data_IF_934616364255
#
_entry.id   IF_934616364255
#
_cell.length_a   1.000
_cell.length_b   1.000
_cell.length_c   1.000
_cell.angle_alpha   90.00
_cell.angle_beta   90.00
_cell.angle_gamma   90.00
#
_symmetry.space_group_name_H-M   'P 1'
#
loop_
_entity.id
_entity.type
_entity.pdbx_description
1 polymer ?
#
# COMPACT_ATOMS: atom_id res chain seq x y z
N UNK A 1 41.90 -38.43 4.00
CA UNK A 1 43.37 -38.46 4.39
C UNK A 1 44.47 -37.69 3.40
N UNK A 2 45.07 -36.16 4.23
CA UNK A 2 45.67 -35.85 4.31
C UNK A 2 46.01 -34.41 4.81
N UNK A 3 46.59 -34.68 6.25
CA UNK A 3 46.56 -33.42 7.49
C UNK A 3 47.53 -32.23 6.76
N UNK A 4 47.24 -31.69 7.02
CA UNK A 4 48.59 -30.35 7.08
C UNK A 4 48.93 -29.22 7.86
N UNK A 5 49.04 -29.35 9.63
CA UNK A 5 49.59 -28.41 10.18
C UNK A 5 50.13 -27.61 9.82
N UNK A 6 49.49 -26.54 10.87
CA UNK A 6 50.93 -25.34 10.48
C UNK A 6 50.94 -24.75 12.11
N UNK A 7 51.72 -24.26 12.82
CA UNK A 7 52.54 -24.57 14.13
C UNK A 7 53.02 -22.81 13.75
N UNK A 8 53.14 -21.82 14.70
CA UNK A 8 53.99 -20.74 14.97
C UNK A 8 54.95 -20.38 15.46
N UNK A 9 56.09 -19.77 14.75
CA UNK A 9 57.58 -19.00 15.57
C UNK A 9 57.23 -17.52 15.21
N UNK A 10 57.52 -16.92 16.49
CA UNK A 10 58.16 -16.51 17.64
C UNK A 10 59.37 -15.51 17.50
N UNK A 11 58.42 -14.61 18.81
CA UNK A 11 59.03 -13.30 19.41
C UNK A 11 60.38 -12.57 18.87
N UNK A 12 60.21 -10.91 18.97
CA UNK A 12 60.77 -10.39 19.37
C UNK A 12 60.58 -9.23 19.49
N UNK A 13 60.29 -8.04 20.07
CA UNK A 13 60.58 -7.83 21.49
C UNK A 13 61.20 -5.87 21.77
N UNK A 14 60.77 -5.52 22.56
CA UNK A 14 61.01 -4.38 23.37
C UNK A 14 60.90 -2.85 22.47
N UNK A 15 59.92 -1.82 22.88
CA UNK A 15 60.46 -0.85 23.76
C UNK A 15 59.86 -0.39 24.45
N UNK A 16 59.52 0.05 25.47
CA UNK A 16 58.18 1.28 25.83
C UNK A 16 58.75 2.40 25.66
N UNK A 17 57.41 3.37 25.41
CA UNK A 17 57.99 5.01 26.24
C UNK A 17 56.42 5.52 26.27
N UNK A 18 56.11 5.87 27.24
CA UNK A 18 54.78 6.20 27.80
C UNK A 18 54.60 7.91 27.27
N UNK A 19 53.90 8.49 27.96
CA UNK A 19 53.05 9.14 26.94
C UNK A 19 52.56 10.65 27.29
N UNK A 20 52.10 11.52 26.59
CA UNK A 20 51.33 12.90 27.03
C UNK A 20 50.02 12.93 26.78
N UNK A 21 49.57 13.10 28.16
CA UNK A 21 48.39 13.88 28.41
C UNK A 21 47.01 14.50 27.50
N UNK A 22 46.71 14.06 28.13
CA UNK A 22 44.89 14.33 28.10
C UNK A 22 44.63 16.32 27.48
N UNK A 23 43.94 16.57 26.17
CA UNK A 23 43.00 17.41 26.37
C UNK A 23 41.56 17.10 26.18
N UNK A 24 40.29 17.44 26.62
CA UNK A 24 39.06 17.89 26.35
C UNK A 24 39.10 19.32 25.73
N UNK A 25 37.96 19.34 25.19
CA UNK A 25 36.83 20.34 25.78
C UNK A 25 35.54 20.29 25.26
N UNK A 26 34.54 20.14 25.63
CA UNK A 26 33.30 20.33 25.43
C UNK A 26 32.91 21.80 24.92
N UNK A 27 32.30 21.75 23.50
CA UNK A 27 31.54 22.98 23.29
C UNK A 27 30.60 22.56 22.40
N UNK A 28 29.44 22.77 23.69
CA UNK A 28 28.07 22.95 22.96
C UNK A 28 27.86 23.77 22.48
N UNK A 29 27.44 24.40 21.24
CA UNK A 29 26.91 25.07 21.03
C UNK A 29 25.64 25.75 21.11
N UNK A 30 24.60 25.98 22.30
CA UNK A 30 23.59 26.44 22.22
C UNK A 30 23.30 27.58 22.51
N UNK A 31 22.81 28.01 21.19
CA UNK A 31 22.63 29.54 20.66
C UNK A 31 21.34 30.07 21.71
N UNK A 32 21.06 30.93 22.52
CA UNK A 32 20.63 31.37 23.60
C UNK A 32 19.74 32.49 22.76
N UNK A 33 18.51 32.42 22.30
CA UNK A 33 17.39 33.42 21.71
C UNK A 33 16.59 33.90 22.99
N UNK A 34 17.10 35.00 23.59
CA UNK A 34 16.75 35.68 24.82
C UNK A 34 17.50 36.86 25.06
N UNK A 35 17.49 37.26 23.90
CA UNK A 35 17.66 39.21 24.38
C UNK A 35 17.11 40.07 23.34
N UNK A 36 15.77 40.02 23.51
CA UNK A 36 15.30 41.75 23.11
C UNK A 36 13.80 41.71 23.03
N UNK A 37 13.88 41.70 24.52
CA UNK A 37 12.19 41.95 25.17
C UNK A 37 12.41 42.77 26.13
N UNK A 38 12.96 43.90 26.50
CA UNK A 38 12.91 44.97 27.50
C UNK A 38 13.57 46.33 26.88
N UNK A 39 13.06 46.78 26.36
CA UNK A 39 13.37 48.64 26.12
C UNK A 39 12.20 49.37 24.84
N UNK A 40 10.91 49.61 25.46
CA UNK A 40 9.80 50.56 25.29
C UNK A 40 9.06 50.31 26.60
N UNK A 41 9.19 51.26 27.98
CA UNK A 41 7.96 51.27 29.03
C UNK A 41 8.28 52.90 28.76
N UNK A 42 6.69 53.00 28.73
CA UNK A 42 6.23 54.20 29.13
C UNK A 42 6.47 55.47 28.25
N UNK A 43 4.92 55.41 27.68
CA UNK A 43 4.03 56.43 27.71
C UNK A 43 2.61 56.23 27.08
N UNK A 44 1.67 56.90 27.86
CA UNK A 44 0.42 57.13 27.71
C UNK A 44 -0.43 56.59 27.10
N UNK A 45 -1.39 55.70 27.56
CA UNK A 45 -2.75 55.47 26.92
C UNK A 45 -3.75 56.17 26.86
N UNK A 46 -4.06 56.78 25.56
CA UNK A 46 -5.07 57.05 25.41
C UNK A 46 -6.70 56.74 25.26
N UNK A 47 -7.70 56.88 25.36
CA UNK A 47 -8.97 55.87 25.46
C UNK A 47 -9.25 55.44 23.38
N UNK A 48 -8.24 55.78 22.58
CA UNK A 48 -8.74 55.29 21.79
C UNK A 48 -7.67 54.11 21.52
N UNK A 49 -6.59 53.87 22.31
CA UNK A 49 -5.76 52.81 22.77
C UNK A 49 -6.78 51.26 22.67
N UNK A 50 -7.59 51.70 23.97
CA UNK A 50 -8.31 50.33 24.48
C UNK A 50 -9.45 49.71 23.67
N UNK A 51 -9.59 50.43 22.69
CA UNK A 51 -11.48 50.10 21.64
C UNK A 51 -10.60 49.61 20.41
N UNK A 52 -8.97 49.67 20.31
CA UNK A 52 -8.41 48.74 18.75
C UNK A 52 -7.89 47.57 19.77
N UNK A 53 -7.80 47.44 21.01
CA UNK A 53 -7.12 46.26 21.63
C UNK A 53 -8.20 45.76 21.91
N UNK A 54 -9.40 45.83 22.30
CA UNK A 54 -10.56 45.10 22.49
C UNK A 54 -11.23 44.33 20.95
N UNK A 55 -10.91 45.07 19.96
CA UNK A 55 -11.52 44.78 18.63
C UNK A 55 -10.29 43.70 17.81
N UNK A 56 -9.14 44.05 17.88
CA UNK A 56 -7.81 42.57 17.58
C UNK A 56 -8.07 41.87 18.28
N UNK A 57 -8.62 41.63 19.68
CA UNK A 57 -8.35 40.39 20.44
C UNK A 57 -9.57 39.39 20.26
N UNK A 58 -10.54 40.25 19.88
CA UNK A 58 -12.18 39.06 18.97
C UNK A 58 -11.40 38.59 17.29
N UNK A 59 -10.69 39.20 16.92
CA UNK A 59 -9.96 38.66 15.30
C UNK A 59 -9.05 37.83 15.47
N UNK A 60 -8.22 37.47 16.61
CA UNK A 60 -7.35 37.25 16.35
C UNK A 60 -6.97 36.08 17.59
N UNK A 61 -8.33 35.50 17.33
CA UNK A 61 -8.24 33.53 18.25
C UNK A 61 -8.02 32.86 16.58
N UNK A 62 -7.06 33.39 16.12
CA UNK A 62 -7.31 32.28 14.80
C UNK A 62 -5.94 30.91 15.94
N UNK A 63 -6.76 29.77 15.81
CA UNK A 63 -6.29 28.57 15.61
C UNK A 63 -4.43 28.77 16.06
N UNK A 64 -4.09 28.08 17.11
CA UNK A 64 -2.27 27.67 16.52
C UNK A 64 -2.75 26.87 15.93
N UNK A 65 -2.18 26.78 14.72
CA UNK A 65 -2.02 25.09 14.06
C UNK A 65 -0.74 24.93 14.86
N UNK A 66 -0.88 24.48 15.73
CA UNK A 66 -0.23 23.72 16.44
C UNK A 66 -0.22 22.16 15.42
N UNK A 67 1.06 22.54 14.16
CA UNK A 67 1.16 21.18 14.05
C UNK A 67 1.67 20.33 14.70
N UNK A 68 0.22 19.40 15.05
CA UNK A 68 0.38 18.13 15.74
C UNK A 68 0.74 16.94 14.83
N UNK A 69 2.73 16.99 14.99
CA UNK A 69 2.98 15.81 15.14
C UNK A 69 2.54 14.44 15.11
N UNK A 70 1.45 13.79 14.70
CA UNK A 70 0.84 12.89 14.70
C UNK A 70 1.61 11.53 14.90
N UNK A 71 1.86 11.68 16.00
CA UNK A 71 2.80 10.24 15.81
C UNK A 71 1.58 8.88 15.46
N UNK A 72 2.38 8.08 14.79
CA UNK A 72 1.30 6.76 14.47
C UNK A 72 0.86 5.77 15.79
N UNK A 73 -0.24 5.74 15.67
CA UNK A 73 -0.30 4.68 16.91
C UNK A 73 -0.47 3.15 16.37
N UNK A 74 -1.02 2.46 17.28
CA UNK A 74 -0.84 1.05 17.22
C UNK A 74 -2.46 0.47 16.36
N UNK A 75 -2.58 -0.48 15.79
CA UNK A 75 -3.58 -0.93 15.19
C UNK A 75 -4.64 -1.54 16.08
N UNK A 76 -5.70 -1.96 15.82
CA UNK A 76 -6.41 -2.94 17.19
C UNK A 76 -5.70 -4.17 17.23
N UNK A 77 -5.07 -4.44 16.33
CA UNK A 77 -4.10 -5.92 16.42
C UNK A 77 -2.63 -5.93 17.07
N UNK A 78 -2.36 -4.56 17.71
CA UNK A 78 -0.98 -3.86 17.89
C UNK A 78 -0.11 -5.00 18.77
N UNK A 79 -1.40 -5.16 19.77
CA UNK A 79 -0.47 -5.79 21.22
C UNK A 79 0.13 -7.31 20.82
N UNK A 80 -0.60 -8.00 19.79
CA UNK A 80 -0.33 -8.68 19.17
C UNK A 80 0.69 -9.56 18.00
N UNK A 81 0.69 -8.08 17.19
CA UNK A 81 1.75 -7.59 16.19
C UNK A 81 3.25 -7.47 16.84
N UNK A 82 2.75 -6.73 17.72
CA UNK A 82 4.52 -6.22 18.25
C UNK A 82 4.97 -7.72 18.61
N UNK A 83 4.05 -8.44 19.57
CA UNK A 83 4.66 -9.60 20.37
C UNK A 83 5.14 -10.75 19.75
N UNK A 84 4.83 -10.92 18.23
CA UNK A 84 5.55 -11.51 17.18
C UNK A 84 6.40 -10.91 16.52
N UNK A 85 6.65 -9.64 16.89
CA UNK A 85 7.40 -9.15 15.52
C UNK A 85 9.54 -8.78 16.36
N UNK A 86 9.53 -9.72 15.95
CA UNK A 86 11.16 -9.95 16.14
C UNK A 86 12.29 -9.12 15.81
N UNK A 87 12.02 -8.56 14.56
CA UNK A 87 12.68 -7.37 13.56
C UNK A 87 12.61 -6.31 14.35
N UNK A 88 11.56 -6.03 14.83
CA UNK A 88 11.36 -4.26 14.94
C UNK A 88 11.15 -3.39 13.69
N UNK A 89 10.45 -4.32 13.02
CA UNK A 89 10.96 -3.52 11.71
C UNK A 89 9.57 -2.95 11.26
N UNK A 90 8.82 -1.73 11.67
CA UNK A 90 7.81 -1.42 11.22
C UNK A 90 8.07 -0.15 10.38
N UNK A 91 6.48 0.22 9.77
CA UNK A 91 5.88 1.55 8.73
C UNK A 91 4.92 2.06 9.18
N UNK A 92 5.20 3.33 9.25
CA UNK A 92 3.96 3.94 8.77
C UNK A 92 2.93 3.87 7.34
N UNK A 93 1.50 3.42 7.93
CA UNK A 93 0.39 3.38 7.39
C UNK A 93 -0.84 3.67 7.73
N UNK A 94 -1.37 4.90 7.13
CA UNK A 94 -2.50 5.66 7.54
C UNK A 94 -2.58 6.16 8.84
N UNK A 95 -1.19 6.55 9.57
CA UNK A 95 -1.41 7.03 10.99
C UNK A 95 -1.38 5.86 12.09
N UNK A 96 -0.62 4.29 11.59
CA UNK A 96 -1.00 3.40 12.00
C UNK A 96 0.90 2.92 12.00
N UNK A 97 0.89 2.57 13.34
CA UNK A 97 2.57 1.10 12.83
C UNK A 97 2.01 -0.14 12.78
N UNK A 98 2.69 0.06 11.64
CA UNK A 98 2.43 -1.40 11.09
C UNK A 98 3.58 -2.47 10.51
N UNK A 99 3.70 -3.59 10.86
CA UNK A 99 4.97 -4.87 10.77
C UNK A 99 5.39 -4.62 9.11
N UNK A 100 6.63 -4.32 9.31
CA UNK A 100 7.11 -4.37 7.42
C UNK A 100 7.87 -5.85 7.58
N UNK A 101 8.31 -6.76 8.51
CA UNK A 101 8.54 -7.72 8.24
C UNK A 101 8.25 -8.33 9.86
N UNK A 102 8.46 -9.49 10.51
CA UNK A 102 8.18 -10.15 11.78
C UNK A 102 9.41 -10.78 11.76
N UNK A 103 10.23 -11.34 11.38
CA UNK A 103 11.47 -11.79 11.32
C UNK A 103 12.59 -11.05 10.33
N UNK A 104 13.83 -11.17 10.40
CA UNK A 104 14.72 -10.69 10.02
C UNK A 104 14.45 -10.42 8.46
N UNK A 105 14.38 -11.82 7.74
CA UNK A 105 13.59 -11.56 6.53
C UNK A 105 12.44 -12.07 6.45
N UNK A 106 11.84 -11.19 5.25
CA UNK A 106 9.96 -11.87 4.97
C UNK A 106 10.25 -12.62 3.90
N UNK A 107 10.75 -13.42 3.43
CA UNK A 107 10.96 -14.86 2.69
C UNK A 107 10.19 -16.18 3.30
N UNK A 108 9.86 -15.78 4.49
CA UNK A 108 8.88 -16.80 5.44
C UNK A 108 7.75 -16.42 5.46
N UNK A 109 7.31 -15.24 5.64
CA UNK A 109 6.25 -14.52 5.29
C UNK A 109 5.51 -14.43 3.85
N UNK A 110 6.65 -14.48 3.19
CA UNK A 110 6.29 -14.56 1.52
C UNK A 110 5.64 -15.83 1.00
N UNK A 111 6.35 -16.81 1.61
CA UNK A 111 6.38 -18.67 1.29
C UNK A 111 5.08 -18.93 1.72
N UNK A 112 5.06 -18.70 2.84
CA UNK A 112 3.40 -18.51 3.68
C UNK A 112 2.22 -18.82 2.46
N UNK A 113 2.40 -16.88 1.79
CA UNK A 113 1.35 -16.20 1.23
C UNK A 113 1.11 -17.00 -0.44
N UNK A 114 2.41 -17.58 -0.78
CA UNK A 114 2.33 -18.55 -2.05
C UNK A 114 2.30 -20.34 -1.62
N UNK A 115 2.70 -20.95 -0.19
CA UNK A 115 2.45 -22.17 0.06
C UNK A 115 1.58 -22.74 0.64
N UNK A 116 1.43 -21.40 1.97
CA UNK A 116 0.63 -21.98 3.21
C UNK A 116 -0.92 -20.69 3.30
N UNK A 117 -0.64 -20.61 4.70
CA UNK A 117 -1.38 -19.13 4.91
C UNK A 117 -0.75 -18.59 5.87
N UNK A 118 -1.31 -17.21 4.64
CA UNK A 118 -0.58 -15.91 5.88
C UNK A 118 -1.66 -15.19 6.59
N UNK A 119 -1.68 -14.60 7.83
CA UNK A 119 -1.93 -13.41 8.59
C UNK A 119 -1.80 -12.20 8.17
N UNK A 120 -2.06 -11.16 7.57
CA UNK A 120 -1.80 -10.04 7.56
C UNK A 120 -3.11 -8.67 8.27
N UNK A 121 -2.22 -7.63 8.82
CA UNK A 121 -3.23 -6.87 9.64
C UNK A 121 -3.25 -5.66 8.34
N UNK A 122 -4.13 -5.48 8.08
CA UNK A 122 -5.11 -4.62 7.12
C UNK A 122 -5.81 -3.38 7.49
N UNK A 123 -6.04 -3.68 9.42
CA UNK A 123 -6.69 -2.33 9.62
C UNK A 123 -6.60 -0.73 9.78
N UNK A 124 -5.36 -0.57 9.11
CA UNK A 124 -5.26 0.85 8.48
C UNK A 124 -5.79 1.21 7.10
N UNK A 125 -6.51 0.79 6.98
CA UNK A 125 -7.73 1.29 5.48
C UNK A 125 -8.72 1.71 5.91
N UNK A 126 -8.86 2.80 5.28
CA UNK A 126 -10.01 3.66 5.63
C UNK A 126 -11.57 2.48 5.11
N UNK A 127 -12.41 2.48 6.07
CA UNK A 127 -13.61 2.23 6.23
C UNK A 127 -14.72 2.82 6.26
N UNK A 128 -16.00 3.12 5.09
CA UNK A 128 -17.05 3.84 5.10
C UNK A 128 -18.44 2.91 5.16
N UNK A 129 -19.48 3.27 6.11
CA UNK A 129 -20.42 2.56 5.88
C UNK A 129 -21.12 3.68 5.08
N UNK A 130 -21.80 3.16 4.00
CA UNK A 130 -22.77 4.26 3.48
C UNK A 130 -24.76 3.90 3.01
N UNK A 131 -25.65 4.57 4.10
CA UNK A 131 -26.72 4.07 3.64
C UNK A 131 -27.48 5.41 3.35
N UNK A 132 -28.70 4.68 3.26
CA UNK A 132 -30.06 5.87 3.13
C UNK A 132 -30.77 5.47 1.38
N UNK A 133 -31.56 5.89 1.52
CA UNK A 133 -32.72 5.57 0.41
C UNK A 133 -31.91 5.76 -1.21
N UNK A 134 -30.70 7.02 -1.32
CA UNK A 134 -30.16 7.14 -2.29
C UNK A 134 -29.00 6.40 -2.17
N UNK A 135 -28.49 5.43 -1.52
CA UNK A 135 -27.23 4.93 -1.12
C UNK A 135 -26.66 4.54 -2.83
N UNK A 136 -27.74 3.22 -3.23
CA UNK A 136 -27.01 2.85 -4.30
C UNK A 136 -26.56 3.92 -5.34
N UNK A 137 -27.58 4.65 -5.56
CA UNK A 137 -27.47 6.16 -6.70
C UNK A 137 -26.36 6.64 -6.27
N UNK A 138 -26.22 7.05 -5.12
CA UNK A 138 -24.68 7.85 -4.52
C UNK A 138 -23.36 6.70 -5.11
N UNK A 139 -23.12 5.82 -4.89
CA UNK A 139 -22.49 4.86 -5.08
C UNK A 139 -22.19 5.08 -6.66
N UNK A 140 -23.03 4.49 -7.33
CA UNK A 140 -23.10 4.65 -8.74
C UNK A 140 -22.88 6.38 -9.24
N UNK A 141 -23.09 6.95 -8.87
CA UNK A 141 -22.54 8.10 -9.50
C UNK A 141 -20.81 8.54 -9.01
N UNK A 142 -20.47 8.12 -7.84
CA UNK A 142 -19.25 7.86 -7.85
C UNK A 142 -18.04 7.13 -8.53
N UNK A 143 -18.26 5.48 -8.48
CA UNK A 143 -17.89 4.58 -8.93
C UNK A 143 -17.47 4.72 -10.76
N UNK A 144 -16.58 4.33 -11.60
CA UNK A 144 -17.10 3.73 -12.53
C UNK A 144 -17.31 2.83 -13.35
N UNK A 145 -17.92 1.54 -12.10
CA UNK A 145 -18.10 0.48 -12.55
C UNK A 145 -19.86 1.05 -12.32
N UNK A 146 -20.97 0.03 -12.67
CA UNK A 146 -21.99 -0.19 -12.70
C UNK A 146 -22.91 -0.81 -11.69
N UNK A 147 -23.44 0.11 -10.74
CA UNK A 147 -23.50 -0.40 -9.39
C UNK A 147 -25.52 -1.16 -9.64
N UNK A 148 -26.08 -1.15 -10.64
CA UNK A 148 -27.08 -1.43 -11.08
C UNK A 148 -27.08 -3.01 -11.48
N UNK A 149 -26.01 -2.95 -11.73
CA UNK A 149 -25.69 -4.38 -11.91
C UNK A 149 -24.83 -5.50 -10.87
N UNK A 150 -24.57 -4.64 -9.56
CA UNK A 150 -23.85 -5.36 -8.81
C UNK A 150 -25.27 -5.70 -7.53
N UNK A 151 -24.80 -7.18 -7.45
CA UNK A 151 -25.84 -7.88 -6.73
C UNK A 151 -25.37 -7.50 -4.91
N UNK A 152 -26.43 -8.01 -3.92
CA UNK A 152 -26.14 -8.08 -2.41
C UNK A 152 -25.08 -9.22 -2.28
N UNK A 153 -24.25 -8.61 -1.55
CA UNK A 153 -23.11 -10.25 -1.27
C UNK A 153 -22.13 -9.65 -2.29
N UNK A 154 -22.01 -8.82 -3.62
CA UNK A 154 -21.07 -8.60 -4.01
C UNK A 154 -19.98 -7.79 -3.52
N UNK A 155 -18.68 -8.01 -4.22
CA UNK A 155 -17.58 -6.97 -3.68
C UNK A 155 -16.73 -7.03 -5.39
N UNK A 156 -17.00 -5.24 -5.36
CA UNK A 156 -16.55 -4.28 -6.96
C UNK A 156 -15.01 -4.13 -6.23
N UNK A 157 -14.11 -4.34 -6.63
CA UNK A 157 -12.81 -3.51 -7.15
C UNK A 157 -13.17 -2.43 -8.03
N UNK A 158 -13.06 -1.23 -8.20
CA UNK A 158 -13.14 -0.10 -8.83
C UNK A 158 -12.38 1.15 -8.43
N UNK A 159 -12.07 1.64 -9.31
CA UNK A 159 -11.45 3.33 -8.96
C UNK A 159 -12.52 4.69 -8.91
N UNK A 160 -12.55 5.53 -8.78
CA UNK A 160 -12.87 6.64 -8.87
C UNK A 160 -12.30 7.99 -9.32
N UNK A 161 -13.11 8.78 -9.83
CA UNK A 161 -12.34 9.71 -10.04
C UNK A 161 -13.01 10.99 -10.08
N UNK A 162 -11.78 12.42 -10.52
CA UNK A 162 -12.48 13.31 -10.61
C UNK A 162 -13.33 13.98 -11.71
N UNK A 163 -13.68 15.30 -11.97
CA UNK A 163 -14.32 15.78 -12.95
C UNK A 163 -13.72 15.71 -14.04
N UNK A 164 -12.24 15.37 -14.27
CA UNK A 164 -11.32 15.75 -15.37
C UNK A 164 -11.35 14.49 -16.01
N UNK A 165 -11.92 13.12 -15.30
CA UNK A 165 -11.27 11.77 -15.55
C UNK A 165 -10.22 11.11 -14.67
N UNK A 166 -9.45 11.91 -13.87
CA UNK A 166 -8.56 11.40 -13.34
C UNK A 166 -8.51 11.00 -11.55
N UNK A 167 -7.76 9.68 -11.53
CA UNK A 167 -7.86 8.80 -10.28
C UNK A 167 -7.86 9.64 -8.82
N UNK A 168 -9.05 9.75 -8.48
CA UNK A 168 -8.55 10.31 -6.76
C UNK A 168 -7.84 9.47 -5.94
N UNK A 169 -8.38 7.69 -6.12
CA UNK A 169 -8.41 6.43 -5.15
C UNK A 169 -9.10 5.24 -5.91
N UNK A 170 -8.49 4.06 -5.12
CA UNK A 170 -8.78 3.03 -6.00
C UNK A 170 -9.63 2.50 -4.64
N UNK A 171 -10.37 1.10 -4.49
CA UNK A 171 -10.36 0.30 -3.58
C UNK A 171 -11.80 -0.83 -3.55
N UNK A 172 -12.19 -1.09 -3.21
CA UNK A 172 -13.49 -2.18 -2.81
C UNK A 172 -14.51 -1.54 -2.02
N UNK A 173 -15.70 -1.94 -2.90
CA UNK A 173 -16.98 -1.68 -2.50
C UNK A 173 -17.72 -3.03 -2.35
N UNK A 174 -18.59 -3.28 -1.33
CA UNK A 174 -19.54 -4.22 -0.54
C UNK A 174 -20.91 -4.12 -0.85
N UNK A 175 -21.62 -4.17 -1.55
CA UNK A 175 -22.78 -4.36 -1.26
C UNK A 175 -23.41 -5.33 -0.57
N UNK A 176 -23.73 -4.92 0.84
CA UNK A 176 -24.15 -5.51 1.89
C UNK A 176 -25.49 -5.90 2.17
N UNK A 177 -26.03 -5.12 1.70
CA UNK A 177 -27.64 -5.05 1.77
C UNK A 177 -28.16 -4.06 0.42
N UNK A 178 -29.77 -3.86 0.27
CA UNK A 178 -30.19 -3.33 -0.89
C UNK A 178 -29.38 -2.10 -1.42
N UNK A 179 -29.39 -1.22 0.22
CA UNK A 179 -29.12 0.05 0.38
C UNK A 179 -28.44 0.40 1.02
N UNK A 180 -27.18 -0.70 1.68
CA UNK A 180 -26.05 -0.94 2.50
C UNK A 180 -25.05 -0.88 1.88
N UNK A 181 -23.76 0.03 1.83
CA UNK A 181 -22.67 -0.57 1.02
C UNK A 181 -21.52 -0.46 2.49
N UNK A 182 -20.56 -1.09 2.32
CA UNK A 182 -19.20 -0.90 2.71
C UNK A 182 -17.99 -0.36 1.67
N UNK A 183 -17.58 0.75 2.01
CA UNK A 183 -16.23 1.14 1.10
C UNK A 183 -15.30 0.97 1.66
N UNK A 184 -13.76 0.29 1.12
CA UNK A 184 -12.70 0.65 1.72
C UNK A 184 -11.86 1.42 0.85
N UNK A 185 -10.68 1.91 1.33
CA UNK A 185 -9.89 2.71 0.29
C UNK A 185 -8.39 3.43 1.30
N UNK A 186 -7.47 3.17 0.03
CA UNK A 186 -5.74 3.63 0.89
C UNK A 186 -6.15 5.14 1.37
N UNK A 187 -6.64 5.81 0.71
CA UNK A 187 -6.88 7.50 1.32
C UNK A 187 -7.72 7.90 2.21
N UNK A 188 -7.69 8.90 2.73
CA UNK A 188 -8.96 9.16 3.58
C UNK A 188 -10.27 9.99 2.44
N UNK A 189 -10.98 9.75 1.90
CA UNK A 189 -12.15 9.88 1.07
C UNK A 189 -13.52 10.78 2.07
N UNK A 190 -13.94 11.26 3.62
CA UNK A 190 -15.05 11.26 3.69
C UNK A 190 -15.24 12.57 4.02
N UNK A 191 -14.69 13.76 3.79
CA UNK A 191 -14.99 14.68 2.80
C UNK A 191 -15.62 14.98 1.26
N UNK A 192 -14.72 13.78 0.41
CA UNK A 192 -14.95 14.25 -0.99
C UNK A 192 -15.80 13.50 -0.87
N UNK A 193 -16.83 12.24 -0.41
CA UNK A 193 -17.90 11.46 -0.43
C UNK A 193 -19.10 12.44 0.01
N UNK A 194 -18.91 13.14 1.26
CA UNK A 194 -20.27 13.88 1.95
C UNK A 194 -20.09 15.31 1.13
N UNK A 195 -19.23 15.62 0.49
CA UNK A 195 -19.56 16.91 -0.87
C UNK A 195 -20.19 16.21 -1.97
N UNK A 196 -20.19 14.96 -2.12
CA UNK A 196 -20.97 14.57 -3.84
C UNK A 196 -22.14 13.94 -2.73
N UNK A 197 -22.36 13.77 -1.80
CA UNK A 197 -23.77 13.39 -1.40
C UNK A 197 -25.08 14.93 -0.97
N UNK A 198 -24.40 16.22 -1.39
CA UNK A 198 -25.26 17.47 -0.68
C UNK A 198 -25.96 17.03 -1.65
N UNK A 199 -27.64 17.10 -1.34
CA UNK A 199 -29.03 16.77 -1.89
C UNK A 199 -29.31 15.05 -2.14
N UNK A 200 -28.79 14.63 -1.40
CA UNK A 200 -28.96 12.88 -1.51
C UNK A 200 -29.47 12.54 -0.27
N UNK A 201 -30.54 11.60 0.24
CA UNK A 201 -30.83 10.56 1.06
C UNK A 201 -29.56 9.68 1.75
N UNK A 202 -28.60 10.60 1.65
CA UNK A 202 -27.33 9.35 2.44
C UNK A 202 -26.57 9.47 3.74
N UNK A 203 -26.71 8.67 4.46
CA UNK A 203 -25.43 8.95 5.41
C UNK A 203 -24.37 7.59 5.56
N UNK A 204 -23.11 8.65 4.96
CA UNK A 204 -21.72 8.43 5.61
C UNK A 204 -21.48 8.12 6.73
N UNK A 205 -20.64 6.70 6.81
CA UNK A 205 -20.29 6.78 8.68
C UNK A 205 -18.70 6.40 8.20
N UNK A 206 -17.77 6.97 8.85
CA UNK A 206 -16.31 6.27 9.03
C UNK A 206 -16.48 5.68 10.01
N UNK A 207 -16.05 3.89 9.74
CA UNK A 207 -15.63 3.17 10.72
C UNK A 207 -13.85 2.80 10.43
N UNK A 208 -13.26 3.81 10.21
CA UNK A 208 -11.75 3.14 10.18
C UNK A 208 -10.98 2.94 11.22
N UNK A 209 -11.66 3.89 12.68
CA UNK A 209 -11.26 2.91 13.86
C UNK A 209 -11.74 2.17 14.59
N UNK A 210 -13.20 2.30 14.16
CA UNK A 210 -13.97 0.99 15.27
C UNK A 210 -14.73 -0.10 14.36
N UNK A 211 -13.48 -0.38 13.04
CA UNK A 211 -13.63 -2.09 12.47
C UNK A 211 -12.42 -2.55 11.93
N UNK A 212 -11.57 -2.89 12.91
CA UNK A 212 -10.51 -4.32 12.02
C UNK A 212 -10.81 -4.86 10.93
N UNK A 213 -9.49 -4.95 10.15
CA UNK A 213 -9.59 -5.97 9.49
C UNK A 213 -8.27 -7.00 9.49
N UNK A 214 -8.28 -8.08 9.03
CA UNK A 214 -7.25 -8.90 8.41
C UNK A 214 -7.38 -9.28 7.28
N UNK A 215 -6.55 -9.68 6.70
CA UNK A 215 -6.31 -10.32 5.13
C UNK A 215 -5.96 -11.72 5.43
N UNK A 216 -6.38 -13.01 5.41
CA UNK A 216 -5.75 -14.14 5.37
C UNK A 216 -5.72 -14.88 4.00
N UNK A 217 -4.39 -14.91 3.79
CA UNK A 217 -3.62 -15.25 2.47
C UNK A 217 -3.15 -16.25 1.89
N UNK A 218 -3.47 -17.11 1.05
CA UNK A 218 -2.50 -18.42 0.52
C UNK A 218 -3.12 -19.96 0.19
N UNK A 219 -2.72 -20.57 -0.20
CA UNK A 219 -3.88 -21.99 -0.65
C UNK A 219 -4.44 -22.50 -0.03
N UNK A 220 -3.92 -22.83 1.50
CA UNK A 220 -4.67 -23.48 2.66
C UNK A 220 -5.58 -22.43 3.50
N UNK A 221 -5.67 -21.00 2.97
CA UNK A 221 -6.65 -20.18 3.52
C UNK A 221 -8.09 -20.85 3.82
N UNK A 222 -8.86 -21.06 2.41
CA UNK A 222 -10.12 -21.53 2.58
C UNK A 222 -9.93 -22.73 3.99
N UNK A 223 -9.17 -23.81 3.61
CA UNK A 223 -9.10 -25.25 4.79
C UNK A 223 -9.15 -24.53 6.55
N UNK A 224 -8.72 -23.63 6.63
CA UNK A 224 -8.16 -23.05 7.89
C UNK A 224 -9.50 -22.58 7.82
N UNK A 225 -9.84 -21.49 7.08
CA UNK A 225 -11.43 -20.20 7.77
C UNK A 225 -12.58 -21.54 7.98
N UNK A 226 -12.81 -22.64 6.85
CA UNK A 226 -13.91 -23.57 7.09
C UNK A 226 -13.59 -23.82 9.15
N UNK A 227 -12.68 -24.43 9.10
CA UNK A 227 -12.18 -24.86 10.72
C UNK A 227 -12.42 -23.88 11.57
N UNK A 228 -12.46 -22.42 11.19
CA UNK A 228 -12.59 -21.41 12.01
C UNK A 228 -13.51 -20.93 12.45
N UNK A 229 -14.71 -20.73 10.83
CA UNK A 229 -15.54 -19.95 10.91
C UNK A 229 -17.00 -20.34 10.92
N UNK A 230 -17.89 -19.76 11.25
CA UNK A 230 -19.10 -20.58 11.02
C UNK A 230 -19.83 -19.97 10.08
N UNK A 231 -19.42 -20.33 9.08
CA UNK A 231 -19.83 -19.71 8.07
C UNK A 231 -19.98 -20.26 6.37
N UNK A 232 -20.77 -19.70 5.62
CA UNK A 232 -20.81 -20.63 4.34
C UNK A 232 -19.68 -20.00 3.61
N UNK A 233 -18.25 -20.71 3.68
CA UNK A 233 -16.93 -21.03 2.96
C UNK A 233 -17.06 -21.49 1.67
N UNK A 234 -17.85 -22.45 1.48
CA UNK A 234 -17.63 -23.21 0.19
C UNK A 234 -17.95 -22.97 -0.61
N UNK A 235 -19.31 -21.80 -0.44
CA UNK A 235 -20.27 -21.33 -1.75
C UNK A 235 -19.56 -19.52 -2.01
N UNK A 236 -18.64 -18.92 -1.34
CA UNK A 236 -18.32 -17.96 -1.31
C UNK A 236 -17.58 -18.06 -2.28
N UNK A 237 -17.91 -17.35 -3.36
CA UNK A 237 -17.22 -17.03 -4.81
C UNK A 237 -16.38 -15.94 -4.76
N UNK A 238 -15.54 -15.93 -5.31
CA UNK A 238 -14.23 -14.61 -5.54
C UNK A 238 -15.18 -13.34 -6.14
N UNK A 239 -14.98 -12.24 -5.22
CA UNK A 239 -15.35 -11.30 -5.23
C UNK A 239 -16.99 -11.17 -4.63
N UNK A 240 -17.00 -11.85 -3.47
CA UNK A 240 -18.11 -11.97 -2.99
C UNK A 240 -17.97 -12.03 -1.18
N UNK A 241 -18.77 -11.49 -0.60
CA UNK A 241 -19.12 -11.08 0.83
C UNK A 241 -20.36 -11.68 1.90
N UNK A 242 -19.83 -13.10 2.27
CA UNK A 242 -20.85 -13.54 3.31
C UNK A 242 -20.02 -12.53 5.40
N UNK A 243 -21.70 -13.20 6.04
CA UNK A 243 -21.14 -12.93 7.61
C UNK A 243 -21.00 -14.20 8.22
N UNK A 244 -20.70 -13.96 9.15
CA UNK A 244 -20.47 -15.88 10.14
C UNK A 244 -20.14 -15.00 11.36
N UNK A 245 -19.60 -15.82 11.81
CA UNK A 245 -18.89 -15.98 13.54
C UNK A 245 -17.47 -16.84 13.56
N UNK A 246 -16.87 -16.28 14.41
CA UNK A 246 -15.25 -16.79 14.58
C UNK A 246 -15.00 -16.48 16.06
N UNK A 247 -14.63 -17.61 16.74
CA UNK A 247 -14.78 -17.42 18.32
C UNK A 247 -15.54 -16.52 18.97
N UNK A 248 -16.72 -16.72 18.03
CA UNK A 248 -18.46 -16.16 18.94
C UNK A 248 -18.45 -14.92 18.67
N UNK A 249 -17.63 -14.47 17.51
CA UNK A 249 -17.33 -12.22 17.18
C UNK A 249 -17.84 -12.84 15.84
N UNK A 250 -19.17 -11.80 15.61
CA UNK A 250 -19.63 -11.76 14.61
C UNK A 250 -18.64 -10.96 13.13
N UNK A 251 -18.76 -11.47 12.12
CA UNK A 251 -17.58 -10.90 11.22
C UNK A 251 -18.67 -11.13 9.76
N UNK A 252 -17.62 -10.23 8.74
CA UNK A 252 -17.80 -10.46 7.30
C UNK A 252 -17.00 -10.91 6.89
N UNK A 253 -16.83 -11.97 5.89
CA UNK A 253 -15.48 -12.59 5.23
C UNK A 253 -16.13 -12.05 3.93
N UNK A 254 -15.07 -11.27 3.28
CA UNK A 254 -15.02 -10.94 1.49
C UNK A 254 -13.96 -12.19 0.75
N UNK A 255 -14.19 -12.82 -0.08
CA UNK A 255 -13.36 -13.46 -1.04
C UNK A 255 -12.74 -12.40 -1.53
N UNK A 256 -11.79 -11.30 -1.35
CA UNK A 256 -10.90 -10.82 -2.05
C UNK A 256 -9.15 -10.72 -0.95
N UNK A 257 -8.64 -9.87 -1.68
CA UNK A 257 -7.02 -9.77 -1.02
C UNK A 257 -5.84 -9.38 -2.21
N UNK A 258 -4.97 -9.04 -1.56
CA UNK A 258 -4.15 -8.14 -2.56
C UNK A 258 -2.85 -8.47 -2.63
N UNK A 259 -3.08 -9.86 -2.66
CA UNK A 259 -1.64 -10.81 -2.89
C UNK A 259 -1.50 -11.81 -4.25
N UNK A 260 -2.94 -10.92 -5.40
CA UNK A 260 -3.33 -12.35 -6.53
C UNK A 260 -3.16 -13.92 -5.90
N UNK A 261 -3.41 -13.88 -5.19
CA UNK A 261 -4.01 -15.54 -4.46
C UNK A 261 -5.06 -16.16 -4.08
N UNK A 262 -5.63 -17.11 -3.64
CA UNK A 262 -6.10 -17.63 -2.66
C UNK A 262 -6.56 -17.10 -1.65
N UNK A 263 -7.51 -16.46 -0.91
CA UNK A 263 -7.94 -15.26 -0.18
C UNK A 263 -9.05 -14.90 0.48
N UNK A 264 -8.93 -14.10 1.57
CA UNK A 264 -9.89 -13.75 1.87
C UNK A 264 -9.67 -12.39 3.54
N UNK A 265 -10.51 -11.40 3.12
CA UNK A 265 -10.33 -9.96 4.12
C UNK A 265 -11.69 -10.39 5.30
N UNK A 266 -11.34 -10.57 6.24
CA UNK A 266 -11.99 -10.80 7.82
C UNK A 266 -12.27 -9.44 8.27
N UNK A 267 -13.61 -9.08 8.61
CA UNK A 267 -14.31 -7.85 8.89
C UNK A 267 -14.77 -7.47 9.96
N UNK A 268 -13.97 -7.43 11.28
CA UNK A 268 -14.58 -7.39 12.78
C UNK A 268 -14.78 -6.18 13.16
N UNK A 269 -15.78 -6.14 14.57
CA UNK A 269 -15.45 -4.82 15.78
C UNK A 269 -13.64 -4.98 15.77
N UNK A 270 -13.04 -3.60 16.29
CA UNK A 270 -11.64 -3.16 16.31
C UNK A 270 -11.88 -3.80 18.00
N UNK A 271 -12.84 -3.67 19.01
CA UNK A 271 -12.89 -4.50 20.52
C UNK A 271 -12.43 -5.61 20.25
N UNK A 272 -13.06 -6.62 19.41
CA UNK A 272 -12.64 -8.23 19.47
C UNK A 272 -11.83 -8.68 18.10
N UNK A 273 -11.00 -7.69 17.85
CA UNK A 273 -9.96 -7.91 17.05
C UNK A 273 -8.74 -9.08 17.41
N UNK A 274 -8.63 -9.05 18.82
CA UNK A 274 -7.38 -9.73 18.99
C UNK A 274 -7.82 -11.26 19.06
N UNK A 275 -9.52 -11.01 19.69
CA UNK A 275 -9.71 -12.79 19.86
C UNK A 275 -10.02 -13.21 18.70
N UNK A 276 -10.44 -12.45 17.25
CA UNK A 276 -10.21 -13.02 16.15
C UNK A 276 -8.90 -13.70 15.48
N UNK A 277 -7.81 -12.58 15.98
CA UNK A 277 -6.29 -13.10 15.03
C UNK A 277 -6.00 -14.15 16.35
N UNK A 278 -5.88 -14.29 17.58
CA UNK A 278 -5.92 -15.55 18.35
C UNK A 278 -6.57 -16.99 17.90
N UNK A 279 -7.47 -16.58 17.60
CA UNK A 279 -7.74 -17.98 16.93
C UNK A 279 -7.79 -18.12 15.82
N UNK A 280 -7.77 -17.74 14.85
CA UNK A 280 -6.83 -17.68 13.17
C UNK A 280 -5.84 -17.96 13.22
N UNK A 281 -4.80 -17.50 14.66
CA UNK A 281 -3.63 -18.29 14.83
C UNK A 281 -3.46 -19.83 15.16
N UNK A 282 -4.09 -19.88 16.12
CA UNK A 282 -4.54 -21.13 16.97
C UNK A 282 -5.02 -22.27 16.03
N UNK A 283 -5.96 -22.00 15.78
CA UNK A 283 -6.17 -23.19 14.41
C UNK A 283 -5.65 -23.12 13.44
N UNK A 284 -4.62 -21.82 12.96
CA UNK A 284 -4.05 -22.39 11.66
C UNK A 284 -2.49 -22.79 11.81
N UNK A 285 -2.46 -23.19 12.77
CA UNK A 285 -1.31 -24.13 13.38
C UNK A 285 -1.07 -25.14 12.36
N UNK A 286 -2.02 -26.35 12.23
CA UNK A 286 -1.91 -27.22 11.03
C UNK A 286 -1.98 -26.91 9.82
N UNK A 287 -2.24 -25.77 8.88
CA UNK A 287 -1.80 -25.19 7.72
C UNK A 287 -0.87 -24.14 8.00
N UNK A 288 0.16 -24.22 8.96
CA UNK A 288 1.44 -23.45 7.95
C UNK A 288 1.15 -22.14 8.24
N UNK A 289 0.07 -21.27 9.11
CA UNK A 289 -0.41 -20.28 9.10
C UNK A 289 0.77 -19.15 9.92
N UNK A 290 1.56 -17.99 9.06
CA UNK A 290 2.29 -17.16 9.41
C UNK A 290 1.64 -15.75 9.54
N UNK A 291 1.91 -15.07 10.82
CA UNK A 291 1.79 -13.56 10.17
C UNK A 291 2.67 -13.08 9.59
N UNK A 292 1.97 -12.07 8.48
CA UNK A 292 2.94 -11.54 7.56
C UNK A 292 3.24 -9.70 7.11
N UNK A 293 4.27 -9.41 7.42
CA UNK A 293 4.22 -7.83 6.78
C UNK A 293 4.27 -7.40 5.63
N UNK A 294 4.31 -5.84 5.54
CA UNK A 294 4.07 -5.34 4.67
C UNK A 294 5.13 -5.77 3.11
N UNK A 295 6.52 -6.01 3.47
CA UNK A 295 7.70 -6.24 2.82
C UNK A 295 7.22 -7.82 1.91
N UNK A 296 6.85 -8.38 2.25
CA UNK A 296 6.03 -10.17 1.83
C UNK A 296 4.95 -9.55 1.17
N UNK A 297 4.33 -8.50 1.48
CA UNK A 297 2.69 -8.54 0.56
C UNK A 297 3.24 -7.58 -0.13
N UNK A 298 4.76 -6.75 -0.54
CA UNK A 298 5.06 -5.51 -1.77
C UNK A 298 5.34 -6.44 -2.85
N UNK A 299 6.14 -8.14 -2.40
CA UNK A 299 6.76 -9.05 -3.58
C UNK A 299 5.46 -9.68 -4.18
N UNK A 300 4.19 -9.84 -3.19
CA UNK A 300 2.86 -10.44 -3.40
C UNK A 300 2.33 -9.71 -4.69
N UNK A 301 2.28 -8.97 -4.44
CA UNK A 301 1.24 -7.48 -4.80
C UNK A 301 1.73 -7.14 -6.28
N UNK A 302 3.25 -6.64 -6.24
CA UNK A 302 3.76 -6.72 -7.51
C UNK A 302 3.56 -7.68 -8.55
N UNK A 303 4.03 -8.88 -8.33
CA UNK A 303 3.79 -10.64 -8.64
C UNK A 303 2.03 -10.35 -9.73
N UNK A 304 1.13 -10.37 -8.80
CA UNK A 304 -0.29 -9.74 -9.39
C UNK A 304 -0.91 -9.28 -9.79
N UNK A 305 0.45 -7.95 -10.32
CA UNK A 305 0.01 -6.85 -11.21
C UNK A 305 -0.49 -6.21 -10.44
N UNK A 306 -0.83 -5.88 -9.00
CA UNK A 306 -1.73 -5.17 -8.19
C UNK A 306 -1.29 -3.49 -7.85
N UNK A 307 -1.51 -2.09 -7.97
CA UNK A 307 -1.48 -1.28 -7.81
C UNK A 307 -1.00 -0.50 -6.80
N UNK A 308 -0.10 0.14 -6.22
CA UNK A 308 -0.01 1.29 -5.17
C UNK A 308 -0.24 2.58 -5.29
N UNK A 309 -1.30 2.88 -4.52
CA UNK A 309 -1.53 4.32 -4.67
C UNK A 309 0.15 5.03 -3.85
N UNK A 310 0.36 6.16 -4.31
CA UNK A 310 1.86 6.90 -4.50
C UNK A 310 3.03 6.21 -4.64
N UNK A 311 2.89 5.38 -4.97
CA UNK A 311 3.95 4.44 -5.53
C UNK A 311 3.69 4.42 -7.71
N UNK A 312 3.02 3.26 -7.73
CA UNK A 312 2.44 3.34 -9.11
C UNK A 312 1.66 4.43 -9.65
N UNK A 313 1.12 5.05 -9.06
CA UNK A 313 0.40 6.55 -9.68
C UNK A 313 -0.10 7.52 -8.42
N UNK A 314 -0.32 8.22 -8.49
CA UNK A 314 -0.94 9.21 -7.56
C UNK A 314 -2.02 10.09 -7.76
N UNK A 315 -2.91 10.19 -6.52
CA UNK A 315 -4.32 10.59 -6.54
C UNK A 315 -4.45 12.01 -7.43
N UNK A 316 -5.13 12.10 -7.95
CA UNK A 316 -5.39 13.57 -8.42
C UNK A 316 -5.45 14.60 -7.36
N UNK A 317 -6.03 14.39 -6.70
CA UNK A 317 -5.74 15.33 -5.19
C UNK A 317 -4.52 15.96 -4.66
N UNK A 318 -3.68 14.69 -4.46
CA UNK A 318 -2.08 15.02 -3.99
C UNK A 318 -1.17 15.04 -5.41
N UNK A 319 -1.69 15.34 -6.38
CA UNK A 319 -0.60 15.66 -7.64
C UNK A 319 -0.19 16.74 -8.01
N UNK A 320 1.04 17.19 -7.90
CA UNK A 320 1.37 18.26 -7.94
C UNK A 320 1.87 18.46 -9.24
N UNK A 321 1.69 17.91 -10.50
CA UNK A 321 1.69 18.58 -11.71
C UNK A 321 0.72 17.40 -12.38
N UNK A 322 0.25 17.76 -13.69
CA UNK A 322 -0.86 17.04 -14.22
C UNK A 322 -0.19 15.65 -14.29
N UNK A 323 1.19 15.16 -14.98
CA UNK A 323 1.56 13.87 -15.71
C UNK A 323 1.72 13.39 -13.99
N UNK A 324 1.56 13.13 -12.92
CA UNK A 324 1.44 12.69 -12.17
C UNK A 324 -0.17 11.98 -11.68
N UNK A 325 -1.19 12.50 -12.37
CA UNK A 325 -2.52 12.65 -12.12
C UNK A 325 -2.75 11.20 -13.58
N UNK A 326 -3.51 10.22 -12.90
CA UNK A 326 -3.63 9.04 -14.14
C UNK A 326 -5.33 8.69 -14.42
N UNK A 327 -5.34 8.45 -15.51
CA UNK A 327 -6.90 8.03 -15.84
C UNK A 327 -6.93 6.27 -15.33
N UNK A 328 -8.18 5.87 -15.60
CA UNK A 328 -8.71 4.58 -15.29
C UNK A 328 -7.59 3.61 -15.98
N UNK A 329 -7.71 4.56 -17.79
CA UNK A 329 -6.76 4.00 -18.89
C UNK A 329 -5.59 3.85 -19.02
N UNK A 330 -4.84 4.58 -18.21
CA UNK A 330 -3.66 4.72 -18.11
C UNK A 330 -2.97 4.09 -16.75
N UNK A 331 -3.77 3.30 -16.28
CA UNK A 331 -3.79 2.64 -14.88
C UNK A 331 -3.67 0.69 -15.76
N UNK A 332 -4.85 0.69 -17.14
CA UNK A 332 -4.85 -0.75 -17.60
C UNK A 332 -6.23 -1.44 -16.71
N UNK A 333 -6.64 0.13 -16.30
CA UNK A 333 -7.84 -0.27 -15.72
C UNK A 333 -9.81 -0.27 -16.74
N UNK A 334 -9.12 -0.25 -18.02
CA UNK A 334 -10.24 0.42 -18.75
C UNK A 334 -11.98 -0.81 -18.95
N UNK A 335 -11.43 -1.87 -18.55
CA UNK A 335 -12.27 -2.59 -17.99
C UNK A 335 -13.83 -2.76 -16.81
N UNK A 336 -12.74 -1.67 -15.92
CA UNK A 336 -13.71 -1.24 -14.99
C UNK A 336 -14.35 0.33 -15.15
N UNK A 337 -14.29 0.41 -16.54
CA UNK A 337 -14.80 2.18 -17.02
C UNK A 337 -16.23 1.24 -17.47
N UNK A 338 -17.25 1.58 -16.99
CA UNK A 338 -18.24 1.34 -18.02
C UNK A 338 -19.18 3.10 -18.38
N UNK A 339 -18.98 3.37 -19.64
CA UNK A 339 -19.25 4.84 -19.93
C UNK A 339 -20.76 4.43 -20.33
N UNK A 340 -21.46 3.32 -20.19
CA UNK A 340 -22.76 3.53 -20.82
C UNK A 340 -23.98 3.61 -19.67
N UNK A 341 -23.83 3.21 -18.42
CA UNK A 341 -24.31 3.43 -17.37
C UNK A 341 -24.56 5.10 -16.66
N UNK A 342 -25.32 5.00 -16.14
CA UNK A 342 -26.03 6.27 -15.67
C UNK A 342 -24.85 7.36 -15.21
N UNK A 343 -24.90 8.84 -15.00
CA UNK A 343 -23.87 9.97 -14.66
C UNK A 343 -23.17 9.79 -13.82
N UNK A 344 -22.25 9.32 -14.22
CA UNK A 344 -20.83 9.29 -12.69
C UNK A 344 -20.10 10.17 -12.61
N UNK A 345 -19.40 10.98 -11.88
CA UNK A 345 -18.19 11.70 -11.79
C UNK A 345 -16.78 11.02 -12.50
N UNK A 346 -16.41 12.60 -13.61
CA UNK A 346 -15.55 11.90 -14.85
C UNK A 346 -15.36 11.56 -15.77
N UNK A 347 -16.98 11.46 -15.85
CA UNK A 347 -17.15 10.17 -17.22
C UNK A 347 -17.35 10.86 -18.58
N UNK A 348 -17.83 12.30 -18.85
CA UNK A 348 -17.21 13.01 -19.83
C UNK A 348 -16.31 13.09 -20.52
N UNK A 349 -15.04 13.05 -19.13
CA UNK A 349 -13.57 13.28 -19.51
C UNK A 349 -13.20 12.35 -19.95
N UNK A 350 -13.35 10.80 -19.31
CA UNK A 350 -13.30 9.37 -19.84
C UNK A 350 -13.65 8.68 -21.23
N UNK A 351 -14.77 9.26 -21.40
CA UNK A 351 -15.53 9.06 -22.59
C UNK A 351 -14.26 10.01 -23.70
N UNK A 352 -13.99 10.74 -24.11
CA UNK A 352 -13.11 11.31 -24.60
C UNK A 352 -11.41 11.16 -24.67
N UNK A 353 -11.18 10.83 -23.30
CA UNK A 353 -10.18 10.04 -23.43
C UNK A 353 -10.01 8.55 -24.15
N UNK A 354 -11.12 7.88 -24.18
CA UNK A 354 -11.72 6.23 -24.58
C UNK A 354 -11.36 6.66 -26.24
N UNK A 355 -12.03 7.63 -26.97
CA UNK A 355 -12.40 7.78 -28.58
C UNK A 355 -10.63 8.69 -28.51
N UNK A 356 -9.55 9.18 -28.00
CA UNK A 356 -8.72 9.76 -28.77
C UNK A 356 -7.74 8.96 -28.04
N UNK A 357 -7.38 7.94 -27.50
CA UNK A 357 -6.86 7.10 -26.79
C UNK A 357 -6.04 8.23 -25.82
N UNK A 358 -5.14 6.91 -24.42
CA UNK A 358 -4.60 7.17 -23.80
C UNK A 358 -3.00 7.50 -24.41
N UNK A 359 -2.75 8.67 -23.58
CA UNK A 359 -0.95 9.09 -24.08
C UNK A 359 -0.22 7.44 -23.32
N UNK A 360 -0.29 6.92 -22.26
CA UNK A 360 0.86 6.46 -21.32
C UNK A 360 -0.28 4.98 -21.04
N UNK A 361 0.83 3.90 -20.28
CA UNK A 361 -0.14 3.00 -19.66
C UNK A 361 0.62 2.43 -18.79
N UNK A 362 0.04 1.85 -17.72
CA UNK A 362 1.31 1.15 -17.15
C UNK A 362 1.03 -0.15 -17.33
N UNK A 363 1.93 -1.23 -17.30
CA UNK A 363 2.53 -2.13 -17.94
C UNK A 363 3.50 -3.34 -16.78
N UNK A 364 3.77 -4.51 -17.33
CA UNK A 364 4.33 -5.75 -16.44
C UNK A 364 5.67 -5.15 -17.32
N UNK A 365 7.00 -5.30 -16.86
CA UNK A 365 8.28 -4.95 -17.80
C UNK A 365 8.67 -7.11 -16.87
N UNK A 366 9.38 -7.95 -17.79
CA UNK A 366 10.31 -8.66 -17.19
C UNK A 366 11.78 -8.14 -17.62
N UNK A 367 12.85 -8.14 -17.08
CA UNK A 367 14.25 -7.62 -17.11
C UNK A 367 14.91 -9.12 -17.28
N UNK A 368 15.74 -9.18 -18.33
CA UNK A 368 16.50 -10.11 -19.10
C UNK A 368 17.73 -10.15 -17.45
N UNK A 369 17.01 -11.19 -17.16
CA UNK A 369 18.64 -11.21 -16.12
C UNK A 369 19.88 -11.83 -16.82
N UNK A 370 19.78 -12.51 -17.35
CA UNK A 370 21.52 -12.41 -18.17
C UNK A 370 21.75 -11.50 -18.76
N UNK A 371 21.52 -10.47 -18.69
CA UNK A 371 22.08 -9.09 -19.01
C UNK A 371 22.57 -8.25 -17.61
N UNK A 372 21.61 -8.61 -16.36
CA UNK A 372 22.35 -8.38 -15.42
C UNK A 372 23.68 -8.99 -14.94
N UNK A 373 23.37 -10.61 -15.13
CA UNK A 373 24.59 -11.55 -14.92
C UNK A 373 25.70 -10.65 -15.40
N UNK A 374 25.85 -10.14 -16.64
CA UNK A 374 27.12 -9.71 -17.31
C UNK A 374 27.22 -8.72 -17.11
N UNK A 375 26.61 -7.53 -16.44
CA UNK A 375 27.05 -6.64 -15.79
C UNK A 375 27.71 -6.47 -14.35
N UNK A 376 27.61 -7.99 -13.59
CA UNK A 376 28.26 -7.82 -12.16
C UNK A 376 29.22 -8.45 -12.28
N UNK A 377 29.46 -9.56 -13.46
CA UNK A 377 30.31 -10.50 -14.31
C UNK A 377 31.66 -9.66 -14.53
N UNK A 378 31.23 -8.34 -15.30
CA UNK A 378 32.34 -7.42 -15.48
C UNK A 378 33.03 -6.62 -14.60
N UNK A 379 32.62 -6.88 -13.59
CA UNK A 379 33.07 -5.85 -12.13
C UNK A 379 33.71 -7.02 -10.89
N UNK A 380 33.64 -8.34 -11.64
CA UNK A 380 33.62 -9.55 -10.72
C UNK A 380 33.40 -9.91 -9.46
N UNK A 381 31.88 -9.40 -9.33
CA UNK A 381 31.06 -9.86 -8.47
C UNK A 381 29.69 -10.89 -8.56
N UNK A 382 29.77 -11.69 -7.79
CA UNK A 382 27.95 -12.15 -8.26
C UNK A 382 26.79 -11.12 -7.74
N UNK A 383 25.87 -11.26 -9.08
CA UNK A 383 24.45 -10.68 -9.04
C UNK A 383 24.45 -10.59 -7.57
N UNK A 384 24.04 -9.46 -7.55
CA UNK A 384 22.55 -9.24 -6.21
C UNK A 384 21.34 -8.77 -6.60
N UNK A 385 20.42 -9.71 -5.75
CA UNK A 385 18.94 -9.78 -6.02
C UNK A 385 18.63 -8.51 -4.71
N UNK A 386 18.05 -7.46 -4.99
CA UNK A 386 17.50 -6.71 -3.95
C UNK A 386 16.44 -7.47 -2.75
N UNK A 387 16.52 -7.43 -1.96
CA UNK A 387 16.07 -7.75 -0.15
C UNK A 387 14.85 -7.65 -0.24
N UNK A 388 14.24 -6.67 -0.36
CA UNK A 388 13.14 -6.08 -0.70
C UNK A 388 12.31 -5.62 -2.52
N UNK A 389 11.07 -5.51 -2.29
CA UNK A 389 10.23 -4.95 -3.17
C UNK A 389 10.68 -3.61 -3.72
N UNK A 390 11.29 -2.89 -4.98
CA UNK A 390 12.07 -1.51 -4.31
C UNK A 390 10.86 -0.57 -4.83
N UNK A 391 10.18 0.48 -4.28
CA UNK A 391 9.08 1.48 -4.51
C UNK A 391 9.63 3.17 -5.15
N UNK A 392 10.95 2.76 -5.65
CA UNK A 392 11.84 3.99 -6.08
C UNK A 392 11.54 3.25 -7.70
N UNK A 393 10.78 4.30 -8.24
CA UNK A 393 10.75 5.24 -9.66
C UNK A 393 12.36 5.02 -10.09
N UNK A 394 11.96 4.27 -10.98
CA UNK A 394 13.62 4.08 -12.41
C UNK A 394 13.32 4.41 -14.07
N UNK A 395 14.14 5.63 -14.66
CA UNK A 395 14.01 5.43 -15.93
C UNK A 395 13.78 3.90 -16.71
N UNK A 396 13.14 4.20 -17.64
CA UNK A 396 12.52 3.63 -18.58
C UNK A 396 12.67 3.74 -20.41
N UNK A 397 13.62 3.29 -21.37
CA UNK A 397 14.38 4.21 -21.93
C UNK A 397 13.95 3.38 -23.26
N UNK A 398 14.16 3.70 -24.69
CA UNK A 398 13.86 3.11 -26.14
C UNK A 398 15.12 4.06 -26.63
N UNK A 399 16.12 3.21 -27.03
CA UNK A 399 17.13 3.97 -28.22
C UNK A 399 17.44 5.11 -27.68
N UNK A 400 18.29 5.31 -25.97
CA UNK A 400 18.65 6.74 -25.20
C UNK A 400 17.71 7.16 -24.96
N UNK A 401 15.98 7.85 -25.44
CA UNK A 401 15.18 8.29 -25.17
C UNK A 401 14.33 7.56 -23.52
N UNK A 402 14.24 8.54 -22.84
CA UNK A 402 13.03 7.79 -21.96
C UNK A 402 11.57 7.78 -22.59
N UNK A 403 11.41 6.95 -22.42
CA UNK A 403 10.04 6.18 -22.62
C UNK A 403 8.52 6.11 -21.68
N UNK A 404 9.69 6.18 -20.16
CA UNK A 404 8.68 5.79 -19.38
C UNK A 404 9.70 6.05 -18.08
N UNK A 405 8.81 5.41 -16.90
CA UNK A 405 9.32 4.86 -16.00
C UNK A 405 8.96 3.76 -14.82
N UNK A 406 10.19 2.86 -14.49
CA UNK A 406 9.72 1.65 -13.67
C UNK A 406 9.18 1.99 -12.29
N UNK A 407 8.07 1.90 -11.19
CA UNK A 407 7.40 2.54 -10.11
C UNK A 407 7.48 1.46 -8.79
N UNK A 408 7.82 -0.05 -9.51
CA UNK A 408 7.32 -1.15 -8.75
C UNK A 408 8.68 -1.94 -9.52
N UNK A 409 9.75 -2.73 -8.83
CA UNK A 409 10.34 -3.53 -8.87
C UNK A 409 10.90 -4.43 -8.25
N UNK A 410 10.47 -5.92 -8.48
CA UNK A 410 11.18 -7.36 -7.08
C UNK A 410 11.76 -7.81 -8.05
N UNK A 411 12.32 -9.03 -7.62
CA UNK A 411 12.50 -10.56 -7.81
C UNK A 411 11.31 -10.64 -6.97
N UNK A 412 11.03 -11.63 -8.21
CA UNK A 412 9.52 -12.89 -7.78
C UNK A 412 10.13 -13.96 -7.30
N UNK A 413 9.94 -14.84 -6.45
CA UNK A 413 10.57 -16.00 -5.90
C UNK A 413 10.39 -17.30 -6.58
N UNK A 414 8.54 -17.08 -6.78
CA UNK A 414 7.82 -18.21 -7.77
C UNK A 414 7.99 -17.77 -9.00
N UNK A 415 8.32 -16.81 -9.35
CA UNK A 415 8.77 -16.97 -10.79
C UNK A 415 9.96 -17.26 -11.29
N UNK A 416 11.04 -16.58 -10.44
CA UNK A 416 12.47 -17.03 -10.51
C UNK A 416 12.86 -16.13 -11.95
N UNK A 417 12.13 -14.26 -11.32
CA UNK A 417 12.24 -13.41 -12.65
C UNK A 417 12.13 -12.30 -11.91
N UNK A 418 13.26 -11.06 -12.51
CA UNK A 418 13.30 -10.00 -12.16
C UNK A 418 12.01 -9.11 -12.96
N UNK A 419 10.90 -8.65 -12.10
CA UNK A 419 9.52 -7.84 -12.95
C UNK A 419 9.81 -6.71 -12.12
N UNK A 420 8.76 -5.43 -12.95
CA UNK A 420 8.77 -4.19 -12.58
C UNK A 420 7.53 -3.49 -13.29
N UNK A 421 6.29 -3.29 -12.78
CA UNK A 421 5.34 -2.73 -12.88
C UNK A 421 6.08 -1.25 -13.38
N UNK A 422 5.44 -0.84 -14.60
CA UNK A 422 6.10 0.73 -15.33
C UNK A 422 4.80 1.32 -16.22
N UNK A 423 4.93 2.82 -15.83
CA UNK A 423 4.49 3.72 -16.96
C UNK A 423 5.39 3.48 -17.78
N UNK A 424 4.54 3.59 -19.50
CA UNK A 424 5.24 3.50 -20.50
C UNK A 424 4.35 4.27 -21.39
N UNK A 425 5.14 5.41 -22.07
CA UNK A 425 4.36 6.19 -23.27
C UNK A 425 4.34 5.77 -24.63
N UNK A 426 3.37 6.13 -25.09
CA UNK A 426 2.32 5.64 -26.79
C UNK A 426 3.75 5.97 -27.12
N UNK A 427 4.09 5.29 -28.12
CA UNK A 427 3.67 3.51 -28.51
C UNK A 427 4.32 2.74 -28.02
N UNK A 428 5.14 2.87 -27.11
CA UNK A 428 5.84 1.59 -26.66
C UNK A 428 5.39 0.69 -25.78
N UNK A 429 4.09 1.12 -25.38
CA UNK A 429 3.48 -0.15 -24.35
C UNK A 429 3.22 -1.18 -24.86
N UNK A 430 2.71 -1.03 -26.22
CA UNK A 430 2.33 -2.75 -26.59
C UNK A 430 2.98 -4.17 -26.25
N UNK A 431 2.45 -5.28 -26.10
CA UNK A 431 3.13 -6.50 -25.07
C UNK A 431 4.05 -6.58 -26.26
N UNK A 432 5.22 -7.51 -25.77
CA UNK A 432 5.93 -7.73 -26.63
C UNK A 432 7.43 -6.75 -26.70
N UNK A 433 7.11 -5.54 -27.09
CA UNK A 433 7.79 -4.29 -26.48
C UNK A 433 9.01 -4.59 -25.91
N UNK A 434 10.33 -4.60 -26.59
CA UNK A 434 11.58 -4.26 -26.01
C UNK A 434 12.08 -2.90 -25.68
N UNK A 435 12.10 -2.73 -24.72
CA UNK A 435 12.52 -1.34 -23.59
C UNK A 435 13.81 -2.00 -22.83
N UNK A 436 14.24 -0.93 -22.40
CA UNK A 436 15.39 -0.90 -21.39
C UNK A 436 15.49 -0.13 -20.01
N UNK A 437 15.32 -1.27 -18.72
CA UNK A 437 15.32 -0.36 -17.72
C UNK A 437 16.69 0.04 -17.01
N UNK A 438 16.25 1.12 -16.37
CA UNK A 438 17.53 1.80 -15.65
C UNK A 438 18.43 0.80 -14.56
N UNK A 439 19.79 0.48 -14.24
CA UNK A 439 19.95 -0.61 -13.13
C UNK A 439 21.22 -0.17 -12.87
N UNK A 440 21.21 0.51 -11.75
CA UNK A 440 22.71 0.71 -11.07
C UNK A 440 23.76 -0.48 -10.51
N UNK A 441 24.22 -1.21 -10.96
CA UNK A 441 25.89 -1.92 -10.57
C UNK A 441 26.42 -1.21 -10.36
N UNK A 442 27.72 -1.04 -8.83
CA UNK A 442 28.65 -0.26 -8.02
C UNK A 442 28.72 0.79 -8.81
N UNK A 443 27.41 1.37 -8.07
CA UNK A 443 27.25 2.89 -8.66
C UNK A 443 27.36 3.56 -10.03
N UNK A 444 27.46 2.67 -10.56
CA UNK A 444 27.39 2.58 -12.22
C UNK A 444 26.06 2.20 -12.81
N UNK A 445 25.66 3.43 -13.37
CA UNK A 445 23.89 3.45 -14.36
C UNK A 445 24.18 2.43 -15.25
N UNK A 446 23.41 1.51 -15.71
CA UNK A 446 23.67 0.87 -17.02
C UNK A 446 21.64 0.73 -17.45
N UNK A 447 21.94 0.84 -19.06
CA UNK A 447 20.37 0.29 -19.67
C UNK A 447 20.58 -1.31 -19.87
N UNK A 448 19.59 -2.06 -18.83
CA UNK A 448 18.94 -3.43 -19.03
C UNK A 448 18.24 -3.50 -19.97
N UNK A 449 17.91 -4.49 -20.51
CA UNK A 449 17.09 -4.59 -21.89
C UNK A 449 15.95 -5.67 -20.70
N UNK A 450 14.39 -5.13 -20.98
CA UNK A 450 13.36 -5.04 -20.03
C UNK A 450 11.99 -5.23 -21.41
N UNK A 451 11.33 -6.43 -21.04
CA UNK A 451 10.10 -6.43 -22.42
C UNK A 451 8.82 -5.97 -21.74
N UNK A 452 8.19 -5.55 -22.28
CA UNK A 452 6.71 -5.67 -22.23
C UNK A 452 5.90 -6.76 -22.04
N UNK A 453 5.46 -7.35 -20.78
CA UNK A 453 4.47 -8.13 -20.57
C UNK A 453 3.43 -8.11 -20.11
N UNK A 454 2.40 -8.97 -20.43
CA UNK A 454 0.83 -8.95 -19.40
C UNK A 454 1.00 -9.10 -17.85
N UNK A 455 -0.17 -8.19 -17.42
CA UNK A 455 -0.35 -8.68 -15.72
C UNK A 455 -1.50 -9.33 -15.72
N UNK A 456 -1.72 -10.03 -14.64
CA UNK A 456 -0.85 -10.28 -13.68
C UNK A 456 0.49 -11.39 -14.33
N UNK A 457 1.46 -11.37 -13.56
CA UNK A 457 2.86 -12.02 -13.76
C UNK A 457 2.64 -13.47 -13.61
N UNK A 458 1.57 -13.36 -12.45
CA UNK A 458 1.48 -14.71 -11.83
C UNK A 458 0.17 -14.49 -11.50
N UNK A 459 -0.99 -15.65 -11.81
CA UNK A 459 -2.10 -15.76 -11.64
C UNK A 459 -2.86 -16.90 -11.52
N UNK A 460 -2.44 -17.86 -10.12
CA UNK A 460 -2.80 -19.36 -9.80
C UNK A 460 -4.23 -19.45 -10.18
N UNK A 461 -4.82 -20.47 -10.65
CA UNK A 461 -6.27 -20.98 -10.88
C UNK A 461 -7.26 -20.74 -9.79
N UNK A 462 -6.10 -21.36 -8.58
CA UNK A 462 -7.19 -21.42 -7.04
C UNK A 462 -7.43 -19.94 -6.63
N UNK A 463 -6.83 -18.71 -6.98
CA UNK A 463 -7.21 -17.42 -6.80
C UNK A 463 -8.91 -17.17 -7.16
N UNK A 464 -9.81 -18.06 -8.25
CA UNK A 464 -10.51 -17.85 -8.74
C UNK A 464 -11.82 -19.00 -8.78
N UNK A 465 -11.33 -20.77 -8.64
CA UNK A 465 -11.38 -21.61 -9.02
C UNK A 465 -12.24 -21.95 -7.27
N UNK A 466 -13.17 -22.90 -7.49
CA UNK A 466 -14.08 -23.34 -6.30
C UNK A 466 -12.79 -23.93 -5.15
N UNK A 467 -12.17 -23.62 -3.80
CA UNK A 467 -11.20 -24.34 -3.34
C UNK A 467 -11.29 -25.80 -2.81
N UNK A 468 -10.84 -26.44 -3.10
CA UNK A 468 -10.95 -27.82 -2.76
C UNK A 468 -11.19 -28.15 -1.13
N UNK A 469 -12.43 -28.75 -1.39
CA UNK A 469 -13.03 -29.79 0.21
C UNK A 469 -11.71 -29.97 1.02
#
# INVERSE_FOLDING_TARGET
>A
MVSLSYRPRGRGGVSQDEPPTACSPRHAFIWNIRFLANFVSRQTETDLGRRVRQSRSKLFRGSRLTSHIHMPIGTPLHERTFALCESLNYREWSGYYTVSAYEGHHEHEYNAIRNAAALIDVSPLFKYIITGRDASRFVDRIITRDVSKMSVGQVYYTPWCDERGRVIDDGTVSRLDEQRFRWTAADPNLRWFSQNAIGMDVRIEDLSETLAAVALQGPTSAALLRAAAEADIDHLKYFRVTSGTIAGVNVDISRTGYTGDLGYEIWMPANAAIRVWDALMEIGKPFDIKPAGMLALDVARVEAGLLLIEVDFFSSKKAMIGSQAYSPYEMGLARLVNLDKSRFIGQRALAAEHNAGHARQIVGLEIEWTAVERLYEKVGLPPTVGATASRVAVPVFKEDRQVGKATSTTWSPVLKRMIALATVNRPHYAQGTVLEMEMTVEAVRHHVPARVVATPFFNPRRKVATPPR
#
